data_IF_621951558192
#
_entry.id   IF_621951558192
#
_cell.length_a   1.000
_cell.length_b   1.000
_cell.length_c   1.000
_cell.angle_alpha   90.00
_cell.angle_beta   90.00
_cell.angle_gamma   90.00
#
_symmetry.space_group_name_H-M   'P 1'
#
loop_
_entity.id
_entity.type
_entity.pdbx_description
1 polymer ?
#
# COMPACT_ATOMS: atom_id res chain seq x y z
N UNK A 1 15.65 -3.46 2.61
CA UNK A 1 15.46 -4.02 1.27
C UNK A 1 15.14 -2.24 0.26
N UNK A 2 14.04 -1.73 1.24
CA UNK A 2 13.87 -0.62 1.11
C UNK A 2 14.65 0.50 1.59
N UNK A 3 15.71 1.55 1.03
CA UNK A 3 16.04 2.81 1.71
C UNK A 3 15.74 4.00 1.20
N UNK A 4 15.63 4.79 2.04
CA UNK A 4 15.20 6.60 1.32
C UNK A 4 16.81 7.46 1.82
N UNK A 5 17.14 8.08 0.93
CA UNK A 5 18.37 8.78 1.57
C UNK A 5 17.91 10.22 1.13
N UNK A 6 17.38 11.19 2.10
CA UNK A 6 17.62 12.73 1.83
C UNK A 6 16.70 12.83 0.82
N UNK A 7 15.58 11.74 0.87
CA UNK A 7 14.28 11.56 -0.07
C UNK A 7 13.15 12.80 0.15
N UNK A 8 13.10 14.03 -0.97
CA UNK A 8 12.08 15.16 -0.93
C UNK A 8 12.03 15.43 -2.28
N UNK A 9 11.00 16.41 -2.35
CA UNK A 9 10.67 17.05 -3.70
C UNK A 9 9.35 17.61 -3.71
N UNK A 10 8.92 17.72 -5.21
CA UNK A 10 7.79 18.45 -5.86
C UNK A 10 6.98 19.38 -4.90
N UNK A 11 7.73 20.27 -4.27
CA UNK A 11 7.40 21.30 -2.87
C UNK A 11 6.82 20.49 -1.96
N UNK A 12 6.67 19.69 -2.05
CA UNK A 12 5.40 19.11 -0.84
C UNK A 12 6.42 18.65 0.55
N UNK A 13 7.91 17.76 0.07
CA UNK A 13 7.99 16.81 0.89
C UNK A 13 9.63 17.40 1.61
N UNK A 14 9.95 18.16 2.44
CA UNK A 14 11.23 18.10 2.87
C UNK A 14 12.14 16.77 3.00
N UNK A 15 13.12 17.03 2.64
CA UNK A 15 14.17 15.90 2.58
C UNK A 15 14.20 15.06 3.76
N UNK A 16 13.91 13.55 3.78
CA UNK A 16 14.25 13.13 4.81
C UNK A 16 14.80 11.62 4.58
N UNK A 17 15.50 10.61 5.70
CA UNK A 17 15.83 9.61 5.45
C UNK A 17 15.10 8.38 6.06
N UNK A 18 14.68 7.27 5.46
CA UNK A 18 14.19 6.27 6.51
C UNK A 18 14.25 4.87 5.42
N UNK A 19 13.74 3.22 6.14
CA UNK A 19 13.78 2.54 5.79
C UNK A 19 13.04 1.50 5.65
N UNK A 20 12.64 0.71 5.07
CA UNK A 20 11.82 -0.91 5.13
C UNK A 20 12.36 -2.02 4.98
N UNK A 21 12.52 -2.79 6.04
CA UNK A 21 13.13 -4.51 6.02
C UNK A 21 12.12 -5.16 5.27
N UNK A 22 12.68 -6.58 4.81
CA UNK A 22 11.75 -7.37 4.23
C UNK A 22 10.97 -7.98 5.47
N UNK A 23 9.58 -8.23 4.89
CA UNK A 23 8.64 -8.87 5.80
C UNK A 23 7.89 -8.23 6.67
N UNK A 24 8.30 -6.71 6.01
CA UNK A 24 7.41 -5.66 7.30
C UNK A 24 5.88 -5.24 6.19
N UNK A 25 4.66 -4.99 7.04
CA UNK A 25 3.85 -4.20 6.87
C UNK A 25 3.84 -2.71 7.10
N UNK A 26 4.49 -1.84 6.83
CA UNK A 26 4.27 -0.61 6.91
C UNK A 26 3.20 0.65 6.87
N UNK A 27 2.92 1.15 7.77
CA UNK A 27 1.94 2.35 7.58
C UNK A 27 2.19 3.85 7.31
N UNK A 28 1.98 4.33 5.76
CA UNK A 28 1.99 5.77 6.35
C UNK A 28 0.58 6.12 6.29
N UNK A 29 0.97 7.36 7.73
CA UNK A 29 -0.05 8.10 8.31
C UNK A 29 0.13 9.43 8.65
N UNK A 30 -0.80 10.27 8.55
CA UNK A 30 -0.93 11.72 9.11
C UNK A 30 -2.18 12.73 8.47
N UNK A 31 -1.86 14.20 8.74
CA UNK A 31 -2.99 15.02 8.28
C UNK A 31 -3.27 14.46 6.62
N UNK A 32 -4.41 14.90 6.14
CA UNK A 32 -4.60 15.49 4.78
C UNK A 32 -3.53 16.44 4.26
N UNK A 33 -3.33 16.31 2.63
CA UNK A 33 -2.21 17.38 2.80
C UNK A 33 -0.58 17.20 3.30
N UNK A 34 -0.05 15.82 3.99
CA UNK A 34 0.82 16.16 4.57
C UNK A 34 1.92 14.97 3.52
N UNK A 35 1.64 15.17 2.54
CA UNK A 35 2.65 14.40 1.54
C UNK A 35 2.76 12.97 1.34
N UNK A 36 1.75 12.33 1.78
CA UNK A 36 1.50 10.87 1.81
C UNK A 36 1.69 10.14 0.67
N UNK A 37 0.65 10.87 -0.61
CA UNK A 37 0.48 10.66 -1.88
C UNK A 37 2.05 10.57 -2.98
N UNK A 38 2.12 11.35 -1.83
CA UNK A 38 3.66 12.66 -2.63
C UNK A 38 4.89 11.13 -2.74
N UNK A 39 5.04 10.89 -1.30
CA UNK A 39 6.39 9.86 -0.72
C UNK A 39 5.67 8.57 -1.53
N UNK A 40 4.24 7.95 -1.25
CA UNK A 40 4.61 6.89 -2.18
C UNK A 40 4.62 7.06 -3.52
N UNK A 41 4.32 7.86 -4.65
CA UNK A 41 4.64 8.11 -5.94
C UNK A 41 6.47 8.49 -6.36
N UNK A 42 6.55 8.58 -5.10
CA UNK A 42 8.20 9.30 -5.54
C UNK A 42 8.82 7.96 -5.29
N UNK A 43 8.82 6.85 -3.92
CA UNK A 43 9.12 5.34 -4.00
C UNK A 43 8.71 4.95 -5.22
N UNK A 44 7.68 5.08 -5.63
CA UNK A 44 6.92 4.17 -6.36
C UNK A 44 8.04 4.76 -8.50
N UNK A 45 8.66 5.58 -8.21
CA UNK A 45 9.76 5.93 -9.36
C UNK A 45 8.87 6.65 -10.44
N UNK A 46 7.64 7.49 -9.58
CA UNK A 46 6.59 7.84 -10.62
C UNK A 46 6.55 9.72 -10.77
N UNK A 47 7.99 9.98 -9.24
CA UNK A 47 8.22 11.95 -9.47
C UNK A 47 9.28 11.65 -9.17
N UNK A 48 9.87 12.78 -9.89
CA UNK A 48 11.23 12.84 -10.21
C UNK A 48 11.42 13.83 -8.58
N UNK A 49 12.45 13.53 -7.59
CA UNK A 49 12.44 14.70 -6.94
C UNK A 49 14.05 14.45 -6.28
N UNK A 50 14.03 15.51 -4.79
CA UNK A 50 15.62 15.49 -4.48
C UNK A 50 16.11 13.93 -4.00
N UNK A 51 16.92 13.25 -3.40
CA UNK A 51 17.77 12.27 -2.71
C UNK A 51 17.49 11.25 -3.72
N UNK A 52 17.50 10.06 -3.40
CA UNK A 52 17.75 8.63 -3.87
C UNK A 52 16.76 7.32 -3.08
N UNK A 53 16.37 6.95 -4.21
CA UNK A 53 15.04 5.66 -3.10
C UNK A 53 16.15 4.33 -4.03
N UNK A 54 16.01 3.44 -3.07
CA UNK A 54 16.76 2.34 -3.29
C UNK A 54 16.06 1.33 -2.82
N UNK A 55 16.37 0.17 -3.99
CA UNK A 55 15.60 -0.89 -3.18
C UNK A 55 16.34 -2.03 -3.83
N UNK A 56 16.78 -2.66 -2.65
CA UNK A 56 17.39 -4.11 -2.53
C UNK A 56 18.99 -3.50 -2.72
N UNK A 57 19.34 -2.25 -2.21
CA UNK A 57 20.68 -1.22 -2.26
C UNK A 57 21.06 -0.55 -3.66
N UNK A 58 20.25 -0.96 -4.78
CA UNK A 58 20.32 -0.54 -5.89
C UNK A 58 19.40 0.93 -6.22
N UNK A 59 19.94 1.36 -6.77
CA UNK A 59 19.06 3.33 -6.92
C UNK A 59 17.90 2.95 -7.77
N UNK A 60 16.66 3.31 -8.11
CA UNK A 60 15.51 3.27 -8.70
C UNK A 60 15.69 3.50 -10.14
N UNK A 61 16.31 4.78 -10.27
CA UNK A 61 17.00 4.92 -11.54
C UNK A 61 17.89 4.34 -12.39
N UNK A 62 18.36 3.25 -11.70
CA UNK A 62 19.35 2.23 -12.05
C UNK A 62 18.97 1.08 -12.62
N UNK A 63 17.64 1.08 -12.55
CA UNK A 63 16.94 0.11 -13.15
C UNK A 63 15.98 -0.03 -14.26
N UNK A 64 16.44 -0.88 -15.39
CA UNK A 64 15.28 -1.00 -16.61
C UNK A 64 14.08 -0.90 -15.77
N UNK A 65 12.64 -0.30 -16.72
CA UNK A 65 11.32 0.11 -16.51
C UNK A 65 10.91 -1.48 -16.61
N UNK A 66 11.36 -2.30 -16.89
CA UNK A 66 10.61 -3.73 -16.93
C UNK A 66 11.16 -4.31 -15.87
N UNK A 67 12.22 -3.96 -15.67
CA UNK A 67 12.86 -4.97 -14.12
C UNK A 67 12.12 -4.36 -13.44
N UNK A 68 12.07 -2.86 -13.04
CA UNK A 68 11.24 -2.20 -11.58
C UNK A 68 10.02 -2.08 -11.73
N UNK A 69 9.49 -2.59 -12.96
CA UNK A 69 8.09 -3.11 -12.45
C UNK A 69 7.88 -4.36 -12.14
N UNK A 70 9.05 -5.47 -12.40
CA UNK A 70 8.41 -6.84 -11.60
C UNK A 70 8.87 -6.82 -10.11
N UNK A 71 9.86 -5.73 -9.86
CA UNK A 71 10.38 -5.95 -8.36
C UNK A 71 9.33 -5.28 -7.67
N UNK A 72 8.42 -4.24 -7.79
CA UNK A 72 6.89 -3.10 -7.45
C UNK A 72 6.13 -3.13 -8.04
N UNK A 73 4.89 -2.92 -7.42
CA UNK A 73 3.47 -2.97 -7.46
C UNK A 73 2.98 -1.16 -7.03
N UNK A 74 2.62 -0.83 -7.72
CA UNK A 74 1.84 0.49 -7.30
C UNK A 74 0.62 0.36 -7.37
N UNK A 75 -0.50 0.73 -6.46
CA UNK A 75 -1.66 1.69 -6.39
C UNK A 75 -1.64 2.60 -5.95
N UNK A 76 -2.28 3.53 -6.64
CA UNK A 76 -2.25 4.90 -7.30
C UNK A 76 -3.64 5.28 -6.60
N UNK A 77 -3.99 6.48 -6.11
CA UNK A 77 -5.27 6.73 -5.50
C UNK A 77 -6.16 6.33 -7.05
N UNK A 78 -7.64 6.05 -6.43
CA UNK A 78 -8.42 5.43 -7.38
C UNK A 78 -9.00 6.73 -8.20
N UNK A 79 -9.15 6.04 -9.51
CA UNK A 79 -9.38 6.75 -10.71
C UNK A 79 -10.93 5.88 -11.26
N UNK A 80 -11.62 6.76 -12.19
CA UNK A 80 -12.57 5.62 -12.72
C UNK A 80 -11.87 5.05 -14.13
N UNK A 81 -12.97 3.85 -14.06
CA UNK A 81 -12.34 2.94 -15.53
C UNK A 81 -12.51 3.41 -15.93
N UNK A 82 -11.73 3.62 -17.34
CA UNK A 82 -11.41 4.54 -18.69
C UNK A 82 -11.42 3.46 -19.74
N UNK A 83 -11.74 2.24 -19.32
CA UNK A 83 -11.36 1.17 -20.79
C UNK A 83 -12.57 0.37 -20.80
N UNK A 84 -13.05 -0.06 -21.88
CA UNK A 84 -13.90 -1.07 -22.44
C UNK A 84 -14.04 -2.46 -22.26
N UNK A 85 -12.94 -2.99 -21.59
CA UNK A 85 -12.67 -4.17 -21.47
C UNK A 85 -13.25 -4.79 -20.47
N UNK A 86 -13.85 -5.85 -20.62
CA UNK A 86 -13.69 -7.25 -19.44
C UNK A 86 -12.77 -7.41 -18.21
N UNK A 87 -13.02 -7.56 -17.15
CA UNK A 87 -12.20 -7.45 -15.66
C UNK A 87 -10.86 -8.61 -15.75
N UNK A 88 -11.33 -9.61 -16.64
CA UNK A 88 -10.30 -10.65 -16.93
C UNK A 88 -9.31 -10.34 -17.73
N UNK A 89 -9.32 -9.71 -18.79
CA UNK A 89 -8.41 -8.87 -19.77
C UNK A 89 -7.83 -7.91 -19.12
N UNK A 90 -8.32 -7.36 -18.22
CA UNK A 90 -7.77 -6.05 -17.40
C UNK A 90 -6.65 -6.90 -16.37
N UNK A 91 -6.67 -7.73 -16.36
CA UNK A 91 -6.08 -8.68 -15.01
C UNK A 91 -5.18 -9.27 -15.92
N UNK A 92 -4.94 -9.88 -16.78
CA UNK A 92 -4.31 -9.98 -17.66
C UNK A 92 -3.19 -9.44 -18.49
N UNK A 93 -3.23 -7.68 -18.22
CA UNK A 93 -2.57 -6.71 -18.39
C UNK A 93 -1.38 -6.71 -17.55
N UNK A 94 -1.45 -7.04 -16.35
CA UNK A 94 -0.96 -7.07 -14.65
C UNK A 94 -0.12 -8.36 -14.52
N UNK A 95 -0.52 -10.09 -15.68
CA UNK A 95 0.80 -10.91 -15.42
C UNK A 95 2.00 -10.55 -15.23
N UNK A 96 2.84 -11.04 -14.56
CA UNK A 96 4.27 -11.16 -14.69
C UNK A 96 4.95 -11.60 -15.96
N UNK A 97 5.69 -11.11 -16.51
CA UNK A 97 6.16 -11.35 -17.90
C UNK A 97 7.12 -13.21 -18.33
N UNK A 98 7.25 -13.69 -16.76
CA UNK A 98 8.31 -14.47 -16.89
C UNK A 98 7.17 -15.95 -16.06
N UNK A 99 5.79 -15.52 -15.83
CA UNK A 99 5.09 -16.43 -15.27
C UNK A 99 4.18 -17.22 -16.32
N UNK A 100 4.11 -18.53 -15.95
CA UNK A 100 3.54 -19.70 -16.72
C UNK A 100 2.18 -18.98 -16.74
N UNK A 101 1.38 -19.57 -18.24
CA UNK A 101 -0.39 -19.33 -17.82
C UNK A 101 -0.90 -20.05 -17.07
N UNK A 102 -0.53 -20.82 -16.95
CA UNK A 102 -1.12 -22.14 -15.68
C UNK A 102 -1.59 -21.78 -14.41
N UNK A 103 0.53 -21.27 -13.69
CA UNK A 103 0.13 -20.35 -12.71
C UNK A 103 -0.39 -18.65 -12.70
N UNK A 104 -0.34 -18.03 -13.54
CA UNK A 104 -1.51 -16.58 -13.79
C UNK A 104 -3.02 -17.37 -13.68
N UNK A 105 -3.25 -18.13 -14.03
CA UNK A 105 -4.64 -18.37 -13.84
C UNK A 105 -4.88 -19.30 -12.73
N UNK A 106 -4.34 -20.06 -11.56
CA UNK A 106 -4.62 -20.00 -10.14
C UNK A 106 -4.19 -18.73 -9.79
N UNK A 107 -3.16 -18.17 -9.95
CA UNK A 107 -3.28 -16.48 -8.89
C UNK A 107 -4.26 -16.41 -9.28
N UNK A 108 -4.55 -15.41 -10.47
CA UNK A 108 -6.01 -14.87 -10.92
C UNK A 108 -6.96 -15.73 -9.59
N UNK A 109 -7.09 -16.52 -9.95
CA UNK A 109 -8.56 -17.31 -9.34
C UNK A 109 -8.54 -17.43 -7.67
N UNK A 110 -6.74 -17.65 -6.99
CA UNK A 110 -7.07 -17.75 -5.65
C UNK A 110 -7.22 -16.04 -5.22
N UNK A 111 -6.48 -15.01 -5.92
CA UNK A 111 -6.87 -13.25 -5.52
C UNK A 111 -8.12 -12.96 -5.72
N UNK A 112 -9.19 -13.42 -6.89
CA UNK A 112 -10.39 -13.45 -7.08
C UNK A 112 -11.64 -13.88 -6.30
N UNK A 113 -11.25 -15.05 -5.40
CA UNK A 113 -12.06 -15.39 -4.61
C UNK A 113 -12.06 -14.95 -3.22
N UNK A 114 -10.53 -14.21 -3.11
CA UNK A 114 -10.89 -13.58 -1.61
C UNK A 114 -11.30 -12.12 -1.62
N UNK A 115 -11.14 -11.54 -2.94
CA UNK A 115 -11.51 -10.07 -3.34
C UNK A 115 -13.34 -10.43 -3.42
N UNK A 116 -13.57 -11.34 -3.78
CA UNK A 116 -15.25 -11.64 -3.99
C UNK A 116 -15.47 -11.16 -5.39
N UNK A 117 -14.19 -11.59 -6.29
CA UNK A 117 -14.65 -11.35 -7.74
C UNK A 117 -14.79 -12.31 -9.19
N UNK A 118 -14.84 -13.62 -8.52
CA UNK A 118 -15.08 -14.67 -9.62
C UNK A 118 -16.12 -14.56 -10.27
N UNK A 119 -17.48 -13.80 -9.73
CA UNK A 119 -18.47 -13.82 -10.77
C UNK A 119 -18.53 -12.39 -11.35
N UNK A 120 -17.59 -11.64 -11.16
CA UNK A 120 -17.34 -10.35 -12.11
C UNK A 120 -16.29 -10.24 -12.97
N UNK A 121 -15.17 -11.21 -13.48
CA UNK A 121 -14.30 -11.94 -14.60
C UNK A 121 -15.06 -11.47 -15.62
N UNK A 122 -16.44 -11.67 -16.17
CA UNK A 122 -16.31 -11.20 -17.10
C UNK A 122 -17.61 -9.92 -17.77
N UNK A 123 -17.60 -9.10 -16.62
CA UNK A 123 -18.28 -8.30 -16.63
C UNK A 123 -17.08 -6.46 -17.50
N UNK A 124 -17.75 -6.16 -17.85
CA UNK A 124 -16.85 -4.92 -18.16
C UNK A 124 -16.57 -3.75 -17.30
N UNK A 125 -15.48 -3.26 -16.95
CA UNK A 125 -15.12 -2.25 -16.09
C UNK A 125 -15.97 -1.24 -16.03
N UNK A 126 -16.40 -0.47 -16.88
CA UNK A 126 -17.77 0.38 -16.46
C UNK A 126 -18.80 -0.29 -16.09
N UNK A 127 -19.11 -1.20 -15.70
CA UNK A 127 -20.10 -1.63 -15.31
C UNK A 127 -20.36 -2.15 -13.80
N UNK A 128 -18.84 -1.97 -13.01
CA UNK A 128 -18.92 -2.18 -11.82
C UNK A 128 -19.09 -1.02 -10.65
N UNK A 129 -19.38 -1.21 -10.05
CA UNK A 129 -19.46 -0.02 -8.58
C UNK A 129 -18.07 -0.08 -8.29
N UNK A 130 -17.90 1.30 -7.42
CA UNK A 130 -16.49 2.19 -7.33
C UNK A 130 -15.92 1.15 -6.45
N UNK A 131 -16.12 0.12 -5.74
CA UNK A 131 -16.13 -0.96 -4.54
C UNK A 131 -15.65 -2.29 -5.04
N UNK A 132 -16.28 -2.42 -6.47
CA UNK A 132 -15.81 -3.59 -7.28
C UNK A 132 -14.51 -3.45 -7.99
N UNK A 133 -14.51 -2.37 -8.49
CA UNK A 133 -13.51 -1.62 -8.98
C UNK A 133 -12.51 -1.74 -8.48
N UNK A 134 -12.74 -0.58 -7.07
CA UNK A 134 -11.57 -0.84 -6.60
C UNK A 134 -10.61 -2.73 -6.17
N UNK A 135 -11.51 -2.99 -5.84
CA UNK A 135 -11.12 -4.70 -5.43
C UNK A 135 -10.52 -5.56 -6.65
N UNK A 136 -11.14 -4.98 -8.26
CA UNK A 136 -10.05 -5.21 -9.07
C UNK A 136 -8.52 -4.55 -9.17
N UNK A 137 -8.64 -3.26 -8.98
CA UNK A 137 -7.41 -2.69 -8.95
C UNK A 137 -6.38 -3.36 -8.26
N UNK A 138 -7.13 -3.76 -6.77
CA UNK A 138 -6.03 -4.43 -5.71
C UNK A 138 -5.85 -5.91 -6.44
N UNK A 139 -6.58 -6.76 -6.78
CA UNK A 139 -6.25 -7.90 -7.55
C UNK A 139 -5.16 -7.84 -8.70
N UNK A 140 -5.46 -6.81 -9.50
CA UNK A 140 -4.42 -6.59 -10.63
C UNK A 140 -3.00 -6.08 -9.86
N UNK A 141 -2.81 -5.14 -9.22
CA UNK A 141 -1.27 -4.73 -8.70
C UNK A 141 -0.82 -5.88 -7.49
N UNK A 142 -1.73 -6.85 -6.73
CA UNK A 142 -1.21 -7.61 -6.28
C UNK A 142 -0.87 -9.12 -7.46
N UNK A 143 -1.19 -9.43 -8.22
CA UNK A 143 -0.78 -10.05 -9.05
C UNK A 143 0.46 -9.94 -9.85
N UNK A 144 0.75 -8.72 -10.25
CA UNK A 144 1.83 -8.30 -10.98
C UNK A 144 3.01 -8.71 -9.77
N UNK A 145 3.06 -8.47 -8.03
CA UNK A 145 4.07 -8.94 -7.58
C UNK A 145 3.58 -9.91 -6.68
N UNK A 146 2.63 -10.91 -6.78
CA UNK A 146 2.35 -12.14 -6.18
C UNK A 146 3.02 -13.19 -6.04
N UNK A 147 3.80 -13.97 -4.76
CA UNK A 147 4.64 -14.59 -4.69
C UNK A 147 5.05 -15.52 -5.88
N UNK A 148 3.71 -16.36 -5.50
CA UNK A 148 3.77 -17.30 -6.79
C UNK A 148 3.81 -17.10 -8.42
N UNK A 149 3.96 -16.21 -8.39
CA UNK A 149 4.06 -15.75 -10.17
C UNK A 149 5.38 -14.87 -10.06
N UNK A 150 5.46 -14.24 -9.34
CA UNK A 150 6.50 -13.20 -9.48
C UNK A 150 7.97 -13.50 -8.22
N UNK A 151 8.50 -14.07 -8.28
CA UNK A 151 9.68 -14.17 -7.43
C UNK A 151 10.57 -13.25 -6.96
N UNK A 152 10.42 -12.28 -8.15
CA UNK A 152 12.02 -11.38 -8.39
C UNK A 152 10.72 -10.17 -7.22
N UNK A 153 9.84 -10.04 -7.27
CA UNK A 153 8.78 -9.15 -6.49
C UNK A 153 9.25 -8.99 -4.91
N UNK A 154 9.45 -7.51 -4.90
CA UNK A 154 10.13 -7.00 -3.24
C UNK A 154 9.30 -6.52 -2.49
N UNK A 155 8.04 -4.95 -3.67
CA UNK A 155 7.34 -4.20 -2.79
C UNK A 155 6.25 -3.87 -3.46
N UNK A 156 5.46 -3.94 -2.68
CA UNK A 156 3.83 -3.40 -2.69
C UNK A 156 3.51 -1.84 -2.05
N UNK A 157 2.77 -0.90 -2.95
CA UNK A 157 2.63 0.28 -2.93
C UNK A 157 1.42 0.52 -2.80
N UNK A 158 0.81 0.73 -2.11
CA UNK A 158 -1.00 1.49 -2.19
C UNK A 158 -1.23 2.91 -1.34
N UNK A 159 -2.05 3.07 -2.20
CA UNK A 159 -2.10 4.55 -2.07
C UNK A 159 -3.28 4.54 -1.40
N UNK A 160 -3.83 4.87 -0.40
CA UNK A 160 -5.48 4.09 0.23
C UNK A 160 -6.22 3.15 0.20
N UNK A 161 -5.78 2.07 -0.02
CA UNK A 161 -6.50 0.75 -0.54
C UNK A 161 -7.73 0.69 0.00
N UNK A 162 -7.99 0.74 1.00
CA UNK A 162 -9.41 0.47 2.08
C UNK A 162 -10.42 1.44 1.47
N UNK A 163 -10.46 2.28 0.62
CA UNK A 163 -11.46 2.81 0.24
C UNK A 163 -12.38 2.48 -0.42
N UNK A 164 -13.86 2.50 -0.38
CA UNK A 164 -14.53 1.96 -0.80
C UNK A 164 -15.12 0.30 -0.28
N UNK A 165 -14.26 0.19 0.58
CA UNK A 165 -14.40 -1.54 0.39
C UNK A 165 -15.09 -1.06 1.86
N UNK A 166 -15.80 -2.50 1.84
CA UNK A 166 -16.38 -3.02 3.41
C UNK A 166 -15.85 -3.61 4.55
N UNK A 167 -16.24 -3.86 5.62
CA UNK A 167 -15.60 -4.36 6.43
C UNK A 167 -14.58 -5.70 6.09
N UNK A 168 -15.62 -6.38 5.48
CA UNK A 168 -15.32 -8.45 5.56
C UNK A 168 -14.24 -7.75 3.73
N UNK A 169 -14.35 -7.50 3.11
CA UNK A 169 -13.57 -6.85 2.13
C UNK A 169 -11.48 -6.33 2.10
N UNK A 170 -11.97 -5.01 3.69
CA UNK A 170 -10.69 -5.07 4.79
C UNK A 170 -10.06 -6.12 5.00
N UNK A 171 -11.08 -7.00 5.80
CA UNK A 171 -10.49 -8.08 6.10
C UNK A 171 -9.97 -9.19 5.34
N UNK A 172 -10.51 -9.16 4.42
CA UNK A 172 -10.01 -9.74 3.04
C UNK A 172 -7.76 -9.15 2.68
N UNK A 173 -8.14 -8.17 2.31
CA UNK A 173 -7.41 -6.86 1.94
C UNK A 173 -6.20 -7.22 2.88
N UNK A 174 -6.22 -7.24 4.34
CA UNK A 174 -5.93 -7.71 5.90
C UNK A 174 -4.86 -8.91 5.54
N UNK A 175 -5.27 -9.87 5.38
CA UNK A 175 -5.08 -11.27 4.99
C UNK A 175 -4.03 -11.29 3.88
N UNK A 176 -4.45 -10.67 2.98
CA UNK A 176 -3.74 -10.82 1.19
C UNK A 176 -2.07 -9.81 1.59
N UNK A 177 -2.37 -9.04 2.53
CA UNK A 177 -0.91 -8.02 2.87
C UNK A 177 -0.38 -8.40 3.75
N UNK A 178 -1.08 -9.37 5.10
CA UNK A 178 0.13 -10.49 5.76
C UNK A 178 0.54 -11.27 5.14
N UNK A 179 0.09 -12.10 4.30
CA UNK A 179 0.71 -13.45 3.52
C UNK A 179 1.47 -12.78 2.81
N UNK A 180 1.45 -11.80 1.92
CA UNK A 180 3.02 -11.00 1.14
C UNK A 180 3.96 -10.62 1.96
N UNK A 181 3.47 -10.24 3.29
CA UNK A 181 4.97 -9.54 4.02
C UNK A 181 5.01 -11.20 4.70
N UNK A 182 4.64 -12.30 5.00
CA UNK A 182 4.97 -13.49 5.49
C UNK A 182 6.03 -13.90 4.63
N UNK A 183 5.91 -13.74 3.21
CA UNK A 183 6.88 -14.19 1.93
C UNK A 183 8.43 -13.47 2.00
N UNK A 184 8.67 -12.62 3.13
CA UNK A 184 9.36 -11.77 2.83
C UNK A 184 9.81 -10.71 2.12
N UNK A 185 8.21 -9.98 1.56
CA UNK A 185 7.98 -9.25 0.59
C UNK A 185 7.56 -8.05 1.63
N UNK A 186 7.62 -6.76 1.24
CA UNK A 186 7.45 -5.89 2.14
C UNK A 186 5.89 -5.04 1.54
N UNK A 187 4.97 -4.55 1.95
CA UNK A 187 3.68 -3.46 2.04
C UNK A 187 3.84 -2.09 2.85
N UNK A 188 4.13 -0.52 1.55
CA UNK A 188 3.76 0.30 2.40
C UNK A 188 2.71 1.21 1.72
N UNK A 189 1.85 1.27 3.14
CA UNK A 189 0.91 1.32 2.89
C UNK A 189 0.18 2.58 3.01
N UNK A 190 -0.45 3.87 2.14
CA UNK A 190 -1.17 5.16 3.27
C UNK A 190 -2.36 4.83 3.52
N UNK A 191 -2.85 5.08 4.59
CA UNK A 191 -3.36 4.87 5.65
C UNK A 191 -4.70 5.96 6.31
N UNK A 192 -5.84 5.72 6.62
CA UNK A 192 -6.39 7.07 7.19
C UNK A 192 -6.56 6.67 8.42
N UNK A 193 -7.30 5.39 8.85
CA UNK A 193 -7.65 5.16 9.73
C UNK A 193 -6.69 4.27 10.91
N UNK A 194 -6.62 5.26 12.00
CA UNK A 194 -5.77 4.98 12.47
C UNK A 194 -5.91 3.67 13.81
N UNK A 195 -6.89 3.46 14.15
CA UNK A 195 -7.44 1.79 14.58
C UNK A 195 -7.23 0.88 13.86
N UNK A 196 -7.10 1.24 12.29
CA UNK A 196 -6.79 -0.34 11.48
C UNK A 196 -5.34 -0.27 11.91
N UNK A 197 -4.65 1.22 11.73
CA UNK A 197 -3.42 1.10 11.61
C UNK A 197 -2.56 0.48 12.26
N UNK A 198 -3.32 0.90 13.92
CA UNK A 198 -2.79 0.21 15.20
C UNK A 198 -2.86 -1.09 15.32
N UNK A 199 -3.50 -2.11 14.96
CA UNK A 199 -3.90 -3.34 14.69
C UNK A 199 -2.96 -4.27 13.39
N UNK A 200 -2.86 -3.66 11.89
CA UNK A 200 -2.91 -4.17 10.97
C UNK A 200 -0.82 -3.85 11.07
N UNK A 201 -0.12 -2.75 10.85
CA UNK A 201 1.19 -2.54 10.95
C UNK A 201 2.42 -3.10 11.72
N UNK A 202 3.01 -3.47 11.40
CA UNK A 202 4.32 -3.44 11.68
C UNK A 202 4.74 -2.09 12.56
N UNK A 203 5.29 -1.69 11.62
CA UNK A 203 5.84 -0.24 11.63
C UNK A 203 5.02 0.95 11.20
N UNK A 204 5.14 1.98 11.68
CA UNK A 204 4.45 3.53 10.92
C UNK A 204 5.48 4.28 10.64
N UNK A 205 5.04 5.18 9.80
CA UNK A 205 5.41 6.66 9.50
C UNK A 205 4.60 7.79 9.47
N UNK A 206 4.79 8.35 9.94
CA UNK A 206 3.95 9.88 10.98
C UNK A 206 4.41 10.57 9.49
N UNK A 207 3.68 11.41 8.78
CA UNK A 207 4.22 12.60 7.96
C UNK A 207 3.32 13.66 8.58
N UNK A 208 4.03 14.75 8.18
CA UNK A 208 3.27 16.24 8.85
C UNK A 208 4.08 17.38 8.20
N UNK A 209 2.92 18.27 7.27
CA UNK A 209 3.70 19.67 6.77
C UNK A 209 4.47 18.87 5.85
N UNK A 210 4.73 17.86 5.21
CA UNK A 210 5.96 17.25 4.04
C UNK A 210 7.11 16.97 5.04
N UNK A 211 6.87 17.01 6.20
CA UNK A 211 8.32 15.67 7.00
C UNK A 211 7.87 14.76 7.73
N UNK A 212 8.78 13.67 7.59
CA UNK A 212 8.62 12.73 8.60
C UNK A 212 8.96 13.01 9.66
N UNK A 213 7.66 12.58 10.71
CA UNK A 213 8.16 13.38 12.27
C UNK A 213 8.77 12.27 13.13
N UNK A 214 7.85 11.36 12.75
CA UNK A 214 8.38 9.67 13.42
C UNK A 214 8.30 8.59 12.55
N UNK A 215 8.99 7.69 12.58
CA UNK A 215 9.32 6.06 12.37
C UNK A 215 9.58 5.57 13.33
N UNK A 216 8.76 4.22 13.34
CA UNK A 216 8.92 3.04 14.39
C UNK A 216 8.10 2.44 14.77
N UNK A 217 8.34 1.04 15.27
CA UNK A 217 7.29 0.18 15.96
C UNK A 217 5.96 0.77 16.09
N UNK A 218 5.21 -0.17 15.68
CA UNK A 218 3.76 0.74 15.49
C UNK A 218 3.66 1.53 17.17
N UNK A 219 3.30 0.67 18.10
CA UNK A 219 3.37 1.04 19.65
C UNK A 219 3.57 2.36 20.16
N UNK A 220 4.74 2.66 19.53
CA UNK A 220 5.76 3.66 19.56
C UNK A 220 5.18 5.37 19.00
N UNK A 221 5.02 5.03 17.75
CA UNK A 221 4.63 5.97 17.16
C UNK A 221 3.25 6.71 17.01
N UNK A 222 2.30 5.58 17.56
CA UNK A 222 0.59 5.49 17.69
C UNK A 222 0.50 5.97 19.33
N UNK A 223 1.41 6.38 19.54
CA UNK A 223 1.58 7.21 21.30
C UNK A 223 0.03 8.09 21.19
N UNK A 224 -0.35 8.67 21.82
CA UNK A 224 -1.85 9.51 22.08
C UNK A 224 -1.14 11.04 21.96
N UNK A 225 -0.32 11.78 22.91
CA UNK A 225 0.42 12.61 23.13
C UNK A 225 0.94 13.28 21.53
N UNK A 226 1.56 12.13 20.76
CA UNK A 226 2.10 12.69 19.29
C UNK A 226 1.19 12.88 18.36
N UNK A 227 -0.02 11.85 18.73
CA UNK A 227 -1.13 11.85 17.76
C UNK A 227 -2.05 13.41 17.89
N UNK A 228 -2.19 13.52 19.30
CA UNK A 228 -2.47 14.48 19.57
C UNK A 228 -2.08 15.74 19.00
N UNK A 229 -1.00 15.79 18.85
CA UNK A 229 -0.15 17.18 18.51
C UNK A 229 -0.03 17.31 16.72
N UNK A 230 -0.37 16.14 16.35
CA UNK A 230 -0.05 16.36 14.79
C UNK A 230 -1.82 16.18 14.48
N UNK A 231 -2.69 15.48 15.02
CA UNK A 231 -4.18 15.64 14.12
C UNK A 231 -4.70 16.59 14.82
N UNK A 232 -4.22 17.66 16.25
CA UNK A 232 -4.95 18.82 16.44
C UNK A 232 -6.14 17.82 17.19
N UNK A 233 -6.09 16.96 17.72
CA UNK A 233 -7.11 16.16 18.41
C UNK A 233 -6.93 15.52 19.72
N UNK A 234 -7.98 15.53 21.05
CA UNK A 234 -7.41 14.98 22.14
C UNK A 234 -7.57 13.55 22.01
N UNK A 235 -6.34 12.87 21.89
CA UNK A 235 -6.61 11.22 22.06
C UNK A 235 -6.20 10.61 22.99
N UNK A 236 -6.84 9.25 22.99
CA UNK A 236 -6.08 8.35 24.62
C UNK A 236 -6.63 6.74 23.90
N UNK A 237 -5.77 6.05 24.58
CA UNK A 237 -5.93 4.91 24.35
C UNK A 237 -6.46 4.34 25.45
N UNK A 238 -7.60 3.08 25.11
CA UNK A 238 -8.22 1.72 25.71
C UNK A 238 -7.70 0.83 25.57
N UNK A 239 -8.25 0.21 26.21
CA UNK A 239 -8.27 -1.43 26.09
C UNK A 239 -9.58 -2.09 26.15
N UNK A 240 -9.62 -2.52 24.58
CA UNK A 240 -10.67 -3.74 25.20
C UNK A 240 -10.45 -5.26 24.68
N UNK A 241 -10.82 -5.50 25.58
CA UNK A 241 -10.20 -6.96 25.49
C UNK A 241 -8.57 -7.01 25.95
N UNK A 242 -8.04 -7.73 24.64
CA UNK A 242 -6.34 -7.77 24.81
C UNK A 242 -6.11 -7.08 23.53
N UNK A 243 -6.93 -5.62 23.22
CA UNK A 243 -6.67 -4.62 22.02
C UNK A 243 -6.70 -3.39 22.39
N UNK A 244 -5.73 -2.72 21.91
CA UNK A 244 -5.79 -1.04 22.55
C UNK A 244 -6.39 -0.82 21.11
N UNK A 245 -7.12 0.61 21.37
CA UNK A 245 -7.52 1.68 20.54
C UNK A 245 -7.66 2.84 20.66
N UNK A 246 -7.41 3.63 19.81
CA UNK A 246 -7.30 5.18 19.86
C UNK A 246 -8.99 5.88 19.92
N UNK A 247 -9.04 6.82 20.63
CA UNK A 247 -10.55 7.30 20.97
C UNK A 247 -10.24 8.71 20.92
N UNK A 248 -10.80 9.15 20.65
CA UNK A 248 -11.10 10.86 20.94
C UNK A 248 -11.70 11.11 21.80
N UNK A 249 -11.25 11.96 22.79
CA UNK A 249 -11.99 12.82 23.80
C UNK A 249 -13.32 13.64 23.26
N UNK A 250 -14.00 13.35 23.61
CA UNK A 250 -15.03 14.84 23.25
C UNK A 250 -15.47 15.53 24.55
N UNK A 251 -15.03 16.63 24.26
CA UNK A 251 -14.97 17.80 25.51
C UNK A 251 -16.21 17.49 26.10
#
# INVERSE_FOLDING_TARGET
MLQLVEVGGAGRLAPFSAQIDGGLQVHLIGPNGAGKSTLLARVAGMLPGLGEVRLDGRALSDYPGSELASRRGYLSQQQPPVSLMPVFQYLALHRPAAATQTDVEHAILYLCRRLKLVDKLSRMLTQLSGGEWQRVRLAAVLLQVWPSVNPHSRLLLLDEPTNSLDVAQKVALDRLLREFCQSGRSALVCAHDLNHTLQQADRVWLLHAGRLVAQGVTREVMAPALLSQIYEVDFQLQWVGDQRWIMTRTA
#
